data_IF_456556267348
#
_entry.id   IF_456556267348
#
_cell.length_a   1.000
_cell.length_b   1.000
_cell.length_c   1.000
_cell.angle_alpha   90.00
_cell.angle_beta   90.00
_cell.angle_gamma   90.00
#
_symmetry.space_group_name_H-M   'P 1'
#
loop_
_entity.id
_entity.type
_entity.pdbx_description
1 polymer ?
#
# COMPACT_ATOMS: atom_id res chain seq x y z
N UNK A 1 0.15 44.53 -32.79
CA UNK A 1 0.64 44.15 -31.31
C UNK A 1 -0.99 44.21 -31.21
N UNK A 2 -1.69 42.18 -31.67
CA UNK A 2 -2.75 42.39 -31.70
C UNK A 2 -2.56 41.13 -30.86
N UNK A 3 -4.00 40.95 -29.69
CA UNK A 3 -3.41 40.19 -28.60
C UNK A 3 -4.28 38.87 -28.99
N UNK A 4 -3.23 37.68 -28.32
CA UNK A 4 -3.28 36.46 -28.75
C UNK A 4 -4.05 36.29 -27.59
N UNK A 5 -5.30 35.25 -27.71
CA UNK A 5 -5.92 34.32 -26.38
C UNK A 5 -5.31 33.89 -26.07
N UNK A 6 -4.90 33.22 -24.37
CA UNK A 6 -3.78 32.26 -23.89
C UNK A 6 -5.19 30.69 -24.03
N UNK A 7 -4.76 29.86 -24.31
CA UNK A 7 -5.50 28.66 -24.37
C UNK A 7 -6.12 28.44 -23.01
N UNK A 8 -7.54 28.27 -22.97
CA UNK A 8 -7.46 27.94 -21.04
C UNK A 8 -7.23 26.98 -20.77
N UNK A 9 -6.88 26.60 -19.68
CA UNK A 9 -6.37 25.69 -19.07
C UNK A 9 -7.82 25.09 -18.78
N UNK A 10 -7.58 24.06 -19.25
CA UNK A 10 -8.92 22.95 -18.84
C UNK A 10 -8.52 22.63 -17.40
N UNK A 11 -8.65 23.28 -16.34
CA UNK A 11 -8.97 23.03 -14.92
C UNK A 11 -10.02 21.50 -15.25
N UNK A 12 -9.41 19.97 -15.05
CA UNK A 12 -10.35 18.71 -14.68
C UNK A 12 -11.67 19.40 -13.56
N UNK A 13 -13.13 18.65 -14.45
CA UNK A 13 -13.58 18.86 -12.96
C UNK A 13 -13.46 17.70 -12.05
N UNK A 14 -12.59 17.87 -11.23
CA UNK A 14 -12.63 17.06 -10.14
C UNK A 14 -13.73 17.38 -9.05
N UNK A 15 -14.68 16.13 -9.09
CA UNK A 15 -16.08 16.52 -8.81
C UNK A 15 -15.60 16.52 -6.95
N UNK A 16 -16.39 17.36 -6.46
CA UNK A 16 -16.50 17.72 -4.90
C UNK A 16 -16.57 15.91 -3.80
N UNK A 17 -15.53 15.75 -3.71
CA UNK A 17 -15.56 14.34 -2.43
C UNK A 17 -16.64 14.63 -1.21
N UNK A 18 -17.05 16.04 -0.82
CA UNK A 18 -17.93 16.44 -0.27
C UNK A 18 -19.94 15.98 -0.92
N UNK A 19 -19.86 15.96 -2.04
CA UNK A 19 -21.08 15.44 -2.79
C UNK A 19 -21.77 13.92 -2.29
N UNK A 20 -20.61 13.08 -1.79
CA UNK A 20 -20.89 12.07 -1.56
C UNK A 20 -21.56 11.64 -0.59
N UNK A 21 -21.30 12.43 0.48
CA UNK A 21 -21.13 11.96 2.37
C UNK A 21 -22.91 11.63 2.54
N UNK A 22 -23.55 12.52 1.95
CA UNK A 22 -25.11 11.69 2.30
C UNK A 22 -25.18 10.25 1.88
N UNK A 23 -24.93 10.10 0.71
CA UNK A 23 -25.16 8.46 0.22
C UNK A 23 -23.72 7.49 1.39
N UNK A 24 -23.07 7.74 1.69
CA UNK A 24 -21.97 7.00 2.74
C UNK A 24 -22.13 6.69 4.01
N UNK A 25 -22.69 7.76 4.24
CA UNK A 25 -23.55 7.30 5.76
C UNK A 25 -24.78 6.58 5.95
N UNK A 26 -25.91 6.28 5.21
CA UNK A 26 -26.76 5.63 5.18
C UNK A 26 -25.94 4.02 5.38
N UNK A 27 -24.72 4.02 4.04
CA UNK A 27 -24.09 2.62 4.20
C UNK A 27 -23.27 2.35 5.28
N UNK A 28 -22.66 3.35 5.78
CA UNK A 28 -22.29 3.23 7.07
C UNK A 28 -23.26 2.27 8.30
N UNK A 29 -24.07 2.86 8.24
CA UNK A 29 -25.30 2.51 9.26
C UNK A 29 -26.28 1.41 8.73
N UNK A 30 -26.40 0.72 7.50
CA UNK A 30 -26.67 -0.32 7.19
C UNK A 30 -25.25 -1.48 7.66
N UNK A 31 -23.97 -1.09 7.10
CA UNK A 31 -23.02 -2.39 7.73
C UNK A 31 -22.96 -2.43 9.42
N UNK A 32 -23.33 -1.08 9.78
CA UNK A 32 -23.27 -1.33 11.34
C UNK A 32 -24.42 -2.26 11.60
N UNK A 33 -25.62 -2.09 10.90
CA UNK A 33 -27.34 -3.15 11.13
C UNK A 33 -26.53 -4.28 11.33
N UNK A 34 -26.24 -4.70 9.92
CA UNK A 34 -25.77 -6.07 9.29
C UNK A 34 -24.85 -6.50 10.53
N UNK A 35 -23.68 -6.39 10.84
CA UNK A 35 -23.09 -6.37 11.56
C UNK A 35 -23.81 -6.56 13.35
N UNK A 36 -24.53 -5.86 13.67
CA UNK A 36 -25.09 -5.62 14.91
C UNK A 36 -25.85 -7.38 14.95
N UNK A 37 -27.24 -7.50 13.75
CA UNK A 37 -27.43 -8.58 13.48
C UNK A 37 -26.68 -9.85 13.43
N UNK A 38 -25.82 -9.85 13.15
CA UNK A 38 -24.94 -10.65 12.93
C UNK A 38 -24.42 -11.38 14.47
N UNK A 39 -24.10 -10.43 15.48
CA UNK A 39 -24.01 -10.40 16.84
C UNK A 39 -25.02 -11.06 17.32
N UNK A 40 -26.23 -10.35 17.18
CA UNK A 40 -27.83 -10.84 17.49
C UNK A 40 -28.27 -12.42 17.59
N UNK A 41 -27.79 -13.03 15.98
CA UNK A 41 -28.16 -14.14 15.75
C UNK A 41 -27.11 -15.39 16.64
N UNK A 42 -25.70 -15.15 17.11
CA UNK A 42 -25.02 -16.06 17.30
C UNK A 42 -24.10 -16.97 16.18
N UNK A 43 -23.83 -15.96 15.29
CA UNK A 43 -23.44 -16.82 14.63
C UNK A 43 -21.87 -16.64 14.18
N UNK A 44 -21.61 -18.04 14.53
CA UNK A 44 -19.91 -18.23 14.57
C UNK A 44 -18.74 -17.12 13.88
N UNK A 45 -18.26 -16.40 15.18
CA UNK A 45 -17.40 -15.43 15.19
C UNK A 45 -16.39 -15.66 13.67
N UNK A 46 -15.78 -16.63 13.36
CA UNK A 46 -15.34 -17.01 11.97
C UNK A 46 -15.65 -16.65 10.82
N UNK A 47 -17.30 -17.51 11.09
CA UNK A 47 -18.05 -17.15 9.45
C UNK A 47 -18.50 -15.39 9.13
N UNK A 48 -18.74 -14.49 10.43
CA UNK A 48 -19.01 -13.65 10.40
C UNK A 48 -17.13 -12.46 10.43
N UNK A 49 -16.13 -12.95 11.12
CA UNK A 49 -14.94 -11.91 10.39
C UNK A 49 -14.47 -12.62 9.13
N UNK A 50 -15.04 -13.63 8.28
CA UNK A 50 -14.14 -14.11 7.42
C UNK A 50 -15.73 -13.12 6.16
N UNK A 51 -16.69 -13.60 6.57
CA UNK A 51 -17.97 -12.34 5.65
C UNK A 51 -17.01 -10.93 5.38
N UNK A 52 -16.82 -10.54 6.67
CA UNK A 52 -16.54 -8.83 6.94
C UNK A 52 -14.96 -8.42 6.41
N UNK A 53 -14.06 -9.77 6.05
CA UNK A 53 -12.98 -9.28 5.36
C UNK A 53 -13.09 -9.63 3.67
N UNK A 54 -13.87 -10.66 3.42
CA UNK A 54 -14.03 -10.30 2.16
C UNK A 54 -14.80 -9.76 1.65
N UNK A 55 -15.79 -9.16 2.31
CA UNK A 55 -16.69 -7.80 1.91
C UNK A 55 -15.97 -6.80 1.86
N UNK A 56 -15.02 -6.75 3.15
CA UNK A 56 -14.18 -5.09 3.19
C UNK A 56 -13.27 -5.01 2.00
N UNK A 57 -12.65 -6.00 1.71
CA UNK A 57 -11.44 -6.52 0.65
C UNK A 57 -12.04 -5.64 -0.67
N UNK A 58 -13.36 -6.39 -1.01
CA UNK A 58 -14.08 -5.58 -1.98
C UNK A 58 -14.59 -4.73 -2.62
N UNK A 59 -14.85 -4.36 -1.50
CA UNK A 59 -16.08 -3.01 -1.09
C UNK A 59 -14.74 -1.41 -0.89
N UNK A 60 -13.53 -2.22 -0.86
CA UNK A 60 -12.03 -1.45 -0.60
C UNK A 60 -12.32 -0.40 0.91
N UNK A 61 -13.58 -1.18 1.73
CA UNK A 61 -13.67 -0.15 3.20
C UNK A 61 -12.41 -0.49 3.90
N UNK A 62 -11.82 -0.89 3.84
CA UNK A 62 -10.17 -1.30 4.25
C UNK A 62 -9.69 0.25 3.76
N UNK A 63 -9.55 0.47 2.90
CA UNK A 63 -8.55 1.66 2.38
C UNK A 63 -9.35 2.69 2.62
N UNK A 64 -10.57 3.16 2.80
CA UNK A 64 -11.34 4.15 3.42
C UNK A 64 -11.50 4.16 5.02
N UNK A 65 -11.33 3.02 5.64
CA UNK A 65 -10.76 2.84 7.48
C UNK A 65 -9.53 3.86 7.63
N UNK A 66 -8.40 3.23 6.43
CA UNK A 66 -7.42 3.82 6.61
C UNK A 66 -7.29 5.02 6.30
N UNK A 67 -7.87 5.18 5.11
CA UNK A 67 -7.94 7.26 4.97
C UNK A 67 -8.53 8.10 5.70
N UNK A 68 -9.90 7.57 6.62
CA UNK A 68 -9.92 8.10 7.49
C UNK A 68 -8.71 8.54 8.81
N UNK A 69 -8.54 7.20 9.13
CA UNK A 69 -7.02 7.08 10.07
C UNK A 69 -5.80 8.37 9.63
N UNK A 70 -5.50 8.34 8.06
CA UNK A 70 -4.75 9.05 7.99
C UNK A 70 -5.24 10.24 7.87
N UNK A 71 -6.11 10.80 7.50
CA UNK A 71 -6.91 12.61 8.14
C UNK A 71 -5.98 12.52 8.99
N UNK A 72 -6.46 12.15 10.46
CA UNK A 72 -5.65 12.85 11.37
C UNK A 72 -3.90 12.54 10.67
N UNK A 73 -3.27 13.98 11.08
CA UNK A 73 -1.76 14.51 10.70
C UNK A 73 -0.94 13.67 11.49
N UNK A 74 -1.39 12.78 12.34
CA UNK A 74 0.16 12.56 13.55
C UNK A 74 -0.04 11.14 13.36
N UNK A 75 -1.21 10.47 12.94
CA UNK A 75 -1.17 8.68 12.15
C UNK A 75 -0.55 8.89 11.33
N UNK A 76 -0.80 9.60 9.80
CA UNK A 76 -0.17 9.75 8.81
C UNK A 76 1.59 9.34 8.58
N UNK A 77 1.86 10.01 9.65
CA UNK A 77 3.77 9.76 9.63
C UNK A 77 3.98 8.58 10.68
N UNK A 78 2.75 8.01 11.21
CA UNK A 78 3.14 7.44 12.24
C UNK A 78 2.99 5.65 11.11
N UNK A 79 2.06 5.47 10.68
CA UNK A 79 2.02 4.38 9.83
C UNK A 79 2.82 4.50 9.35
N UNK A 80 3.45 5.13 8.28
CA UNK A 80 4.86 5.45 6.86
C UNK A 80 5.55 4.83 7.77
N UNK A 81 6.15 5.44 9.44
CA UNK A 81 7.43 5.28 10.06
C UNK A 81 7.27 3.66 10.70
N UNK A 82 6.02 2.72 10.80
CA UNK A 82 5.84 1.41 11.07
C UNK A 82 6.18 0.76 9.86
N UNK A 83 5.41 0.94 8.79
CA UNK A 83 5.50 0.36 7.96
C UNK A 83 6.90 0.24 7.17
N UNK A 84 7.99 1.77 7.06
CA UNK A 84 9.62 1.76 6.71
C UNK A 84 10.08 1.17 7.50
N UNK A 85 9.86 1.27 8.96
CA UNK A 85 10.56 -0.04 9.62
C UNK A 85 11.01 -1.56 9.53
N UNK A 86 9.65 -1.72 9.03
CA UNK A 86 9.44 -3.18 8.78
C UNK A 86 9.89 -3.39 7.79
N UNK A 87 10.03 -3.09 6.38
CA UNK A 87 10.12 -3.23 4.91
C UNK A 87 11.90 -3.06 4.58
N UNK A 88 12.34 -2.01 5.79
CA UNK A 88 13.61 -1.77 5.81
C UNK A 88 14.31 -3.13 6.65
N UNK A 89 13.66 -3.78 7.62
CA UNK A 89 14.30 -5.27 7.82
C UNK A 89 14.13 -6.14 7.03
N UNK A 90 12.63 -6.06 6.13
CA UNK A 90 12.80 -6.90 4.90
C UNK A 90 13.80 -6.76 4.14
N UNK A 91 14.34 -5.80 3.22
CA UNK A 91 14.82 -5.70 2.69
C UNK A 91 16.42 -5.98 3.27
N UNK A 92 16.99 -5.42 4.63
CA UNK A 92 18.09 -6.11 5.22
C UNK A 92 18.26 -7.86 5.27
N UNK A 93 17.29 -8.64 5.62
CA UNK A 93 17.10 -9.88 5.56
C UNK A 93 17.36 -10.05 4.44
N UNK A 94 16.95 -9.44 3.08
CA UNK A 94 16.81 -10.29 1.83
C UNK A 94 18.37 -9.99 1.62
N UNK A 95 18.72 -9.02 2.17
CA UNK A 95 20.83 -8.26 1.71
C UNK A 95 21.50 -9.28 2.47
N UNK A 96 21.44 -10.08 3.51
CA UNK A 96 21.92 -11.24 4.14
C UNK A 96 21.66 -12.21 3.77
N UNK A 97 20.12 -12.70 2.68
CA UNK A 97 20.08 -13.76 2.19
C UNK A 97 21.19 -13.68 0.90
N UNK A 98 21.25 -12.41 0.14
CA UNK A 98 22.17 -13.14 -0.89
C UNK A 98 23.75 -12.81 -0.51
N UNK A 99 23.92 -12.07 0.61
CA UNK A 99 25.22 -12.46 1.36
C UNK A 99 25.74 -13.61 1.65
N UNK A 100 25.02 -14.50 2.47
CA UNK A 100 25.22 -15.19 2.70
C UNK A 100 25.53 -16.47 1.42
N UNK A 101 24.34 -16.40 0.35
CA UNK A 101 24.35 -17.17 -1.20
C UNK A 101 25.91 -17.02 -1.76
N UNK A 102 26.10 -15.84 -1.56
CA UNK A 102 27.56 -15.80 -2.11
C UNK A 102 28.81 -15.77 -1.47
N UNK A 103 28.93 -16.00 0.13
CA UNK A 103 29.61 -16.78 0.89
C UNK A 103 29.60 -18.13 0.27
N UNK A 104 28.44 -19.27 0.80
CA UNK A 104 28.25 -20.15 0.73
C UNK A 104 29.02 -20.71 -0.83
N UNK A 105 28.74 -20.47 -1.52
CA UNK A 105 29.40 -20.52 -3.21
C UNK A 105 30.73 -20.65 -2.99
N UNK A 106 31.71 -20.52 -2.37
CA UNK A 106 32.92 -20.80 -2.49
C UNK A 106 33.23 -19.94 -3.22
N UNK A 107 32.88 -18.42 -3.99
CA UNK A 107 33.90 -17.76 -4.72
C UNK A 107 35.01 -17.07 -3.97
N UNK A 108 36.39 -17.43 -4.14
CA UNK A 108 37.96 -16.73 -3.59
C UNK A 108 37.31 -15.49 -3.58
N UNK A 109 37.62 -14.66 -2.58
CA UNK A 109 37.45 -13.42 -2.12
C UNK A 109 37.79 -11.99 -3.17
N UNK A 110 38.15 -12.48 -3.90
CA UNK A 110 39.01 -11.19 -5.11
C UNK A 110 37.74 -10.72 -6.51
N UNK A 111 36.85 -11.95 -6.81
CA UNK A 111 36.25 -11.92 -7.75
C UNK A 111 34.38 -11.35 -7.14
N UNK A 112 34.23 -12.06 -6.24
CA UNK A 112 33.05 -12.00 -5.42
C UNK A 112 32.43 -10.17 -4.86
N UNK A 113 34.14 -9.88 -4.10
CA UNK A 113 34.15 -8.58 -3.82
C UNK A 113 34.34 -7.25 -4.81
N UNK A 114 33.88 -7.08 -5.81
CA UNK A 114 33.38 -6.11 -7.08
C UNK A 114 32.74 -6.75 -8.14
N UNK A 115 32.88 -7.97 -8.69
CA UNK A 115 32.20 -8.14 -9.52
C UNK A 115 30.76 -8.50 -9.27
N UNK A 116 30.59 -9.75 -8.41
CA UNK A 116 29.55 -10.32 -7.88
C UNK A 116 28.71 -9.14 -6.94
N UNK A 117 29.47 -8.18 -6.10
CA UNK A 117 28.72 -6.93 -5.85
C UNK A 117 27.97 -6.11 -7.12
N UNK A 118 28.55 -5.86 -7.92
CA UNK A 118 28.10 -5.41 -9.04
C UNK A 118 26.69 -5.77 -9.79
N UNK A 119 26.91 -7.28 -9.84
CA UNK A 119 25.66 -7.95 -10.55
C UNK A 119 24.93 -7.81 -9.92
N UNK A 120 24.42 -8.28 -8.75
CA UNK A 120 24.12 -8.30 -7.61
C UNK A 120 23.20 -7.06 -7.75
N UNK A 121 23.97 -5.89 -7.46
CA UNK A 121 23.39 -4.30 -7.55
C UNK A 121 22.51 -3.67 -8.58
N UNK A 122 23.29 -4.23 -10.09
CA UNK A 122 22.66 -4.66 -11.21
C UNK A 122 21.30 -5.13 -11.29
N UNK A 123 20.98 -6.28 -10.69
CA UNK A 123 19.92 -7.21 -10.80
C UNK A 123 18.91 -6.59 -9.59
N UNK A 124 19.11 -5.92 -8.63
CA UNK A 124 18.28 -5.25 -7.70
C UNK A 124 18.46 -3.82 -8.36
N UNK A 125 19.00 -3.05 -8.96
CA UNK A 125 18.28 -1.88 -10.06
C UNK A 125 17.47 -2.10 -10.65
N UNK A 126 17.31 -3.32 -11.66
CA UNK A 126 16.69 -3.36 -12.55
C UNK A 126 15.16 -3.95 -12.32
N UNK A 127 15.26 -4.50 -11.70
CA UNK A 127 14.14 -5.70 -10.40
C UNK A 127 13.59 -4.22 -10.38
N UNK A 128 13.92 -3.47 -9.41
CA UNK A 128 13.38 -2.64 -8.55
C UNK A 128 12.46 -1.49 -10.03
N UNK A 129 13.38 -1.47 -11.04
CA UNK A 129 13.29 -0.09 -12.05
C UNK A 129 11.75 -1.29 -12.66
N UNK A 130 11.96 -2.30 -12.83
CA UNK A 130 10.65 -3.02 -13.91
C UNK A 130 9.22 -2.82 -12.92
N UNK A 131 9.67 -3.41 -11.51
CA UNK A 131 8.19 -2.95 -10.88
C UNK A 131 8.01 -1.73 -10.76
N UNK A 132 8.56 -0.75 -10.41
CA UNK A 132 8.22 0.63 -10.42
C UNK A 132 7.69 1.37 -11.52
N UNK A 133 7.90 0.72 -12.97
CA UNK A 133 6.84 0.79 -14.45
C UNK A 133 6.58 0.12 -14.50
N UNK A 134 5.65 -0.68 -14.14
CA UNK A 134 4.52 -1.42 -13.95
C UNK A 134 3.58 -1.25 -13.25
N UNK A 135 4.01 -0.71 -12.12
CA UNK A 135 2.75 0.09 -11.34
C UNK A 135 2.62 1.62 -11.40
#
# INVERSE_FOLDING_TARGET
MENLPLPGGEACPATPWWRNWKIMLPLWLVIAALVWLGLHYEVDTSVIAGGVVVIGILSNAFAWLVGIIALVPVIGPLVVKVLSIGFIWLLNAVGYLVAYVAIRRGYSKDVLTYRGLTIALIVGIVIGYVLGKLI
#
